data_IF_995829190821
#
_entry.id   IF_995829190821
#
_cell.length_a   1.000
_cell.length_b   1.000
_cell.length_c   1.000
_cell.angle_alpha   90.00
_cell.angle_beta   90.00
_cell.angle_gamma   90.00
#
_symmetry.space_group_name_H-M   'P 1'
#
loop_
_entity.id
_entity.type
_entity.pdbx_description
1 polymer ?
#
# COMPACT_ATOMS: atom_id res chain seq x y z
N UNK A 1 -24.28 -0.40 -10.55
CA UNK A 1 -24.10 -0.47 -12.20
C UNK A 1 -24.29 -1.83 -13.26
N UNK A 2 -25.14 -1.52 -14.00
CA UNK A 2 -25.14 -3.09 -15.35
C UNK A 2 -24.32 -2.71 -16.07
N UNK A 3 -23.48 -3.99 -16.42
CA UNK A 3 -22.55 -3.91 -17.34
C UNK A 3 -22.81 -3.73 -18.80
N UNK A 4 -22.45 -3.22 -19.51
CA UNK A 4 -22.99 -2.73 -20.82
C UNK A 4 -23.00 -3.96 -21.52
N UNK A 5 -23.26 -3.91 -23.26
CA UNK A 5 -23.77 -4.98 -23.94
C UNK A 5 -21.80 -4.79 -24.56
N UNK A 6 -21.13 -4.16 -24.08
CA UNK A 6 -19.09 -4.46 -24.39
C UNK A 6 -18.82 -4.86 -23.63
N UNK A 7 -19.43 -4.42 -22.26
CA UNK A 7 -18.31 -4.52 -20.72
C UNK A 7 -18.95 -5.56 -19.80
N UNK A 8 -18.32 -6.68 -19.70
CA UNK A 8 -18.64 -7.89 -18.93
C UNK A 8 -18.00 -7.55 -17.22
N UNK A 9 -19.34 -8.43 -16.25
CA UNK A 9 -18.92 -8.20 -14.99
C UNK A 9 -17.82 -8.58 -14.63
N UNK A 10 -16.96 -9.66 -14.93
CA UNK A 10 -15.19 -9.84 -14.55
C UNK A 10 -14.16 -8.98 -15.25
N UNK A 11 -14.58 -8.25 -16.12
CA UNK A 11 -13.86 -7.16 -16.64
C UNK A 11 -14.19 -5.69 -15.62
N UNK A 12 -15.43 -5.68 -15.23
CA UNK A 12 -15.43 -4.52 -14.24
C UNK A 12 -14.84 -5.19 -13.11
N UNK A 13 -14.86 -6.06 -12.10
CA UNK A 13 -14.21 -6.61 -11.35
C UNK A 13 -12.80 -6.57 -11.75
N UNK A 14 -11.72 -7.62 -12.80
CA UNK A 14 -10.58 -7.18 -12.85
C UNK A 14 -10.06 -5.31 -12.46
N UNK A 15 -10.75 -4.47 -13.35
CA UNK A 15 -10.43 -3.44 -13.37
C UNK A 15 -10.62 -2.12 -12.00
N UNK A 16 -11.56 -2.65 -11.32
CA UNK A 16 -11.71 -2.42 -10.13
C UNK A 16 -10.84 -2.94 -9.39
N UNK A 17 -10.21 -4.58 -8.71
CA UNK A 17 -9.31 -5.09 -7.92
C UNK A 17 -7.71 -4.42 -8.82
N UNK A 18 -7.77 -3.68 -9.84
CA UNK A 18 -6.48 -3.00 -10.41
C UNK A 18 -6.60 -1.68 -10.11
N UNK A 19 -7.62 -1.03 -9.57
CA UNK A 19 -7.91 0.38 -9.56
C UNK A 19 -7.55 0.52 -7.76
N UNK A 20 -8.05 -0.67 -7.26
CA UNK A 20 -7.59 -0.71 -5.73
C UNK A 20 -6.25 -1.02 -5.73
N UNK A 21 -5.55 -2.08 -6.18
CA UNK A 21 -3.62 -2.27 -5.80
C UNK A 21 -3.29 -0.92 -6.14
N UNK A 22 -3.64 0.03 -7.43
CA UNK A 22 -3.31 1.42 -7.77
C UNK A 22 -3.34 2.50 -6.77
N UNK A 23 -4.68 2.76 -6.26
CA UNK A 23 -4.56 3.58 -5.20
C UNK A 23 -4.12 2.90 -3.67
N UNK A 24 -4.00 1.94 -3.27
CA UNK A 24 -3.06 1.47 -2.47
C UNK A 24 -2.14 1.66 -2.02
N UNK A 25 -0.94 0.93 -3.05
CA UNK A 25 0.22 1.05 -3.43
C UNK A 25 0.54 2.46 -3.79
N UNK A 26 0.26 3.18 -4.95
CA UNK A 26 0.73 4.43 -5.25
C UNK A 26 0.08 5.70 -4.62
N UNK A 27 -1.14 5.52 -4.35
CA UNK A 27 -1.79 6.33 -3.55
C UNK A 27 -2.19 6.87 -2.37
N UNK A 28 -2.22 5.90 -1.43
CA UNK A 28 -2.05 5.76 0.04
C UNK A 28 -0.61 5.36 0.42
N UNK A 29 0.67 4.88 -0.25
CA UNK A 29 1.78 5.19 -0.07
C UNK A 29 2.78 3.85 0.22
N UNK A 30 1.71 2.86 0.15
CA UNK A 30 1.91 1.78 0.78
C UNK A 30 3.16 0.61 -0.20
N UNK A 31 3.42 1.58 -2.18
CA UNK A 31 3.98 1.28 -2.77
C UNK A 31 4.78 2.34 -3.52
N UNK A 32 4.36 3.44 -2.83
CA UNK A 32 4.99 4.44 -3.56
C UNK A 32 6.76 4.75 -3.84
N UNK A 33 7.24 4.36 -3.02
CA UNK A 33 8.93 4.32 -2.88
C UNK A 33 9.44 3.95 -3.81
N UNK A 34 9.09 2.40 -3.30
CA UNK A 34 9.21 0.99 -4.21
C UNK A 34 8.96 1.04 -5.33
N UNK A 35 7.48 1.68 -6.27
CA UNK A 35 7.16 2.34 -7.75
C UNK A 35 8.36 3.15 -8.49
N UNK A 36 8.66 4.22 -7.45
CA UNK A 36 9.47 5.27 -7.66
C UNK A 36 11.35 4.82 -8.25
N UNK A 37 11.78 3.84 -7.10
CA UNK A 37 12.70 3.22 -7.06
C UNK A 37 12.74 2.39 -8.24
N UNK A 38 11.39 1.41 -8.82
CA UNK A 38 11.45 0.34 -10.25
C UNK A 38 12.06 1.73 -11.56
N UNK A 39 10.67 2.73 -11.57
CA UNK A 39 10.65 3.24 -12.36
C UNK A 39 12.21 4.29 -12.47
N UNK A 40 12.81 4.36 -11.88
CA UNK A 40 14.29 5.32 -11.60
C UNK A 40 15.10 4.68 -11.71
N UNK A 41 15.30 2.67 -12.08
CA UNK A 41 16.62 2.22 -11.73
C UNK A 41 15.94 0.96 -12.91
N UNK A 42 14.88 1.09 -13.27
CA UNK A 42 14.61 0.26 -14.32
C UNK A 42 14.10 0.51 -15.72
N UNK A 43 13.53 1.98 -15.66
CA UNK A 43 12.53 2.23 -16.76
C UNK A 43 11.18 2.00 -16.84
N UNK A 44 10.39 1.20 -15.58
CA UNK A 44 9.19 0.38 -15.61
C UNK A 44 8.18 1.14 -15.32
N UNK A 45 7.79 1.54 -15.74
CA UNK A 45 6.01 2.62 -15.74
C UNK A 45 5.01 2.04 -14.33
N UNK A 46 4.85 2.59 -13.27
CA UNK A 46 4.19 2.52 -12.33
C UNK A 46 2.85 1.30 -12.53
N UNK A 47 2.19 1.65 -13.32
CA UNK A 47 1.04 1.19 -14.12
C UNK A 47 1.18 -0.43 -14.47
N UNK A 48 2.41 -0.73 -15.12
CA UNK A 48 3.03 -1.88 -15.57
C UNK A 48 3.69 -2.68 -14.09
N UNK A 49 4.17 -1.79 -13.36
CA UNK A 49 4.21 -2.56 -11.92
C UNK A 49 3.09 -3.03 -11.35
N UNK A 50 2.10 -2.72 -11.28
CA UNK A 50 1.11 -2.20 -10.16
C UNK A 50 0.02 -3.84 -11.04
N UNK A 51 0.30 -4.02 -12.53
CA UNK A 51 -1.12 -5.06 -13.09
C UNK A 51 0.33 -6.27 -12.76
N UNK A 52 1.46 -6.53 -12.90
CA UNK A 52 2.20 -7.69 -12.79
C UNK A 52 2.34 -8.12 -11.27
N UNK A 53 2.01 -6.81 -10.07
CA UNK A 53 1.50 -6.87 -8.99
C UNK A 53 0.45 -7.85 -8.64
N UNK A 54 -0.35 -7.38 -9.58
CA UNK A 54 -2.12 -8.17 -9.48
C UNK A 54 -2.12 -9.68 -9.94
N UNK A 55 -1.41 -9.74 -11.49
CA UNK A 55 -1.24 -11.06 -11.53
C UNK A 55 -0.23 -12.15 -10.60
N UNK A 56 0.66 -11.34 -10.00
CA UNK A 56 1.39 -12.49 -9.28
C UNK A 56 0.80 -12.40 -8.12
N UNK A 57 0.33 -11.72 -7.03
CA UNK A 57 -0.72 -11.68 -6.14
C UNK A 57 -1.80 -12.64 -5.99
N UNK A 58 -2.53 -12.23 -6.84
CA UNK A 58 -3.81 -12.85 -7.04
C UNK A 58 -3.82 -14.79 -7.58
N UNK A 59 -2.05 -14.93 -7.49
CA UNK A 59 -2.13 -16.35 -7.79
C UNK A 59 -1.70 -17.11 -5.93
N UNK A 60 -1.33 -16.05 -5.39
CA UNK A 60 -0.29 -16.45 -4.35
C UNK A 60 -1.46 -15.98 -2.89
N UNK A 61 -2.51 -16.69 -3.13
CA UNK A 61 -3.39 -16.67 -2.10
C UNK A 61 -3.63 -17.00 -0.39
N UNK A 62 -2.49 -17.40 -0.42
CA UNK A 62 -1.78 -16.65 0.86
C UNK A 62 -0.85 -15.88 1.46
N UNK A 63 -0.83 -15.63 0.81
CA UNK A 63 -0.32 -13.67 0.98
C UNK A 63 -1.09 -12.70 1.58
N UNK A 64 -0.83 -11.33 2.34
CA UNK A 64 -1.77 -10.71 2.66
C UNK A 64 -2.37 -9.89 1.71
N UNK A 65 -1.48 -9.74 0.96
CA UNK A 65 -1.92 -8.90 -0.80
C UNK A 65 -2.93 -10.02 -1.52
N UNK A 66 -2.58 -11.16 -1.45
CA UNK A 66 -3.28 -12.01 -1.91
C UNK A 66 -5.39 -12.21 -1.43
N UNK A 67 -4.83 -12.42 0.03
CA UNK A 67 -5.99 -12.51 0.79
C UNK A 67 -7.14 -11.11 0.63
N UNK A 68 -5.89 -9.82 0.51
CA UNK A 68 -6.77 -8.73 0.69
C UNK A 68 -7.64 -8.49 -1.13
N UNK A 69 -6.98 -9.30 -2.01
CA UNK A 69 -7.26 -9.14 -3.45
C UNK A 69 -8.90 -10.19 -3.67
N UNK A 70 -8.39 -11.46 -3.50
CA UNK A 70 -9.56 -12.26 -3.01
C UNK A 70 -10.82 -11.53 -2.23
N UNK A 71 -10.53 -10.77 -0.87
CA UNK A 71 -12.04 -10.07 -0.19
C UNK A 71 -12.27 -9.09 -1.30
N UNK A 72 -11.27 -8.25 -1.60
CA UNK A 72 -12.46 -7.23 -2.75
C UNK A 72 -12.60 -8.06 -3.37
N UNK A 73 -12.95 -8.75 -4.46
CA UNK A 73 -13.56 -9.45 -5.54
C UNK A 73 -14.59 -10.32 -4.63
N UNK A 74 -15.04 -10.80 -3.92
CA UNK A 74 -15.77 -11.29 -3.41
C UNK A 74 -17.12 -10.68 -2.98
N UNK A 75 -16.20 -9.46 -2.22
CA UNK A 75 -17.70 -8.29 -1.98
C UNK A 75 -17.68 -7.52 -2.95
N UNK A 76 -16.67 -7.40 -3.67
CA UNK A 76 -17.53 -6.80 -5.12
C UNK A 76 -18.39 -7.41 -5.95
N UNK A 77 -17.90 -8.81 -6.29
CA UNK A 77 -19.06 -9.43 -6.38
C UNK A 77 -20.58 -9.36 -5.65
N UNK A 78 -20.55 -9.84 -4.59
CA UNK A 78 -21.52 -9.26 -3.65
C UNK A 78 -22.21 -7.78 -4.12
N UNK A 79 -21.75 -6.99 -4.36
CA UNK A 79 -22.57 -5.93 -4.88
C UNK A 79 -23.24 -5.71 -6.16
N UNK A 80 -22.89 -6.77 -7.06
CA UNK A 80 -23.08 -6.95 -7.74
C UNK A 80 -24.88 -8.00 -7.86
N UNK A 81 -24.02 -9.17 -7.15
CA UNK A 81 -25.22 -10.09 -6.99
C UNK A 81 -26.40 -10.37 -5.53
N UNK A 82 -26.00 -9.40 -4.58
CA UNK A 82 -26.29 -9.55 -3.47
C UNK A 82 -26.94 -8.10 -3.07
N UNK A 83 -26.50 -6.57 -3.80
CA UNK A 83 -26.61 -5.44 -3.49
C UNK A 83 -26.19 -5.12 -1.67
N UNK A 84 -24.89 -5.55 -2.11
CA UNK A 84 -23.86 -5.61 -0.25
C UNK A 84 -23.35 -3.87 -0.79
N UNK A 85 -23.19 -3.63 0.42
CA UNK A 85 -22.04 -2.32 0.70
C UNK A 85 -20.43 -2.57 0.42
N UNK A 86 -19.88 -2.17 -0.41
CA UNK A 86 -18.16 -2.91 -1.44
C UNK A 86 -17.81 -1.76 0.18
N UNK A 87 -17.19 -2.91 1.05
CA UNK A 87 -16.58 -2.47 2.28
C UNK A 87 -16.57 -3.65 3.13
N UNK A 88 -15.70 -3.35 4.32
CA UNK A 88 -15.53 -4.43 5.94
C UNK A 88 -15.23 -3.68 6.99
N UNK A 89 -15.48 -4.34 8.23
CA UNK A 89 -15.38 -4.06 9.75
C UNK A 89 -13.48 -4.84 9.52
N UNK A 90 -12.94 -4.41 9.80
CA UNK A 90 -11.12 -4.88 10.17
C UNK A 90 -10.61 -4.77 11.75
N UNK A 91 -11.26 -3.89 12.31
CA UNK A 91 -11.12 -3.38 14.04
C UNK A 91 -11.90 -3.93 14.83
N UNK A 92 -12.25 -5.12 14.72
CA UNK A 92 -13.42 -5.44 15.55
C UNK A 92 -15.32 -5.85 15.08
N UNK A 93 -16.02 -6.05 15.84
CA UNK A 93 -17.38 -6.21 15.66
C UNK A 93 -18.11 -5.38 15.87
N UNK A 94 -17.45 -3.77 16.78
CA UNK A 94 -18.00 -2.38 17.22
C UNK A 94 -17.24 -1.91 16.21
N UNK A 95 -16.35 -2.01 15.37
CA UNK A 95 -16.03 -1.15 13.97
C UNK A 95 -16.85 -0.39 13.17
N UNK A 96 -16.67 0.51 12.77
CA UNK A 96 -17.88 0.70 11.27
C UNK A 96 -17.20 0.27 10.08
N UNK A 97 -18.01 0.29 9.31
CA UNK A 97 -17.46 -0.31 7.72
C UNK A 97 -16.74 0.56 7.44
N UNK A 98 -15.26 -0.31 6.99
CA UNK A 98 -14.61 0.77 5.79
C UNK A 98 -14.76 0.59 4.46
N UNK A 99 -14.38 1.09 3.50
CA UNK A 99 -14.41 1.36 2.24
C UNK A 99 -12.83 0.39 1.98
N UNK A 100 -13.17 -0.63 0.80
CA UNK A 100 -12.04 -2.17 0.86
C UNK A 100 -10.47 -1.31 0.82
N UNK A 101 -10.35 -0.38 0.31
CA UNK A 101 -8.72 0.20 -0.12
C UNK A 101 -8.61 1.02 1.63
N UNK A 102 -9.57 1.63 2.54
CA UNK A 102 -9.33 1.63 3.66
C UNK A 102 -9.06 0.45 4.52
N UNK A 103 -9.71 -0.15 4.81
CA UNK A 103 -9.58 -1.73 4.95
C UNK A 103 -8.92 -2.20 5.02
N UNK A 104 -7.92 -2.35 3.85
CA UNK A 104 -6.81 -3.44 3.25
C UNK A 104 -5.65 -2.10 3.63
N UNK A 105 -5.41 -0.51 4.03
CA UNK A 105 -4.29 0.00 4.40
C UNK A 105 -3.91 -0.33 6.07
N UNK A 106 -5.51 -0.56 6.53
CA UNK A 106 -5.13 -0.85 7.97
C UNK A 106 -4.97 -2.23 8.00
N UNK A 107 -5.00 -3.21 7.21
CA UNK A 107 -4.70 -4.60 7.41
C UNK A 107 -3.10 -4.93 7.37
N UNK A 108 -2.52 -3.86 6.22
CA UNK A 108 -1.30 -3.57 5.84
C UNK A 108 -0.48 -2.90 6.93
N UNK A 109 -1.40 -2.23 7.69
CA UNK A 109 -0.69 -0.98 9.18
C UNK A 109 -0.33 -2.42 10.07
N UNK A 110 -1.05 -3.36 10.24
CA UNK A 110 -1.10 -3.82 11.42
C UNK A 110 -0.44 -5.55 10.95
N UNK A 111 0.19 -5.85 9.53
CA UNK A 111 0.71 -6.95 9.36
C UNK A 111 1.97 -6.45 8.48
N UNK A 112 2.78 -5.53 9.17
CA UNK A 112 3.99 -5.24 8.22
C UNK A 112 4.94 -5.80 8.32
N UNK A 113 5.79 -6.70 8.80
CA UNK A 113 6.39 -7.44 8.27
C UNK A 113 5.99 -9.14 7.73
N UNK A 114 4.87 -9.37 7.32
CA UNK A 114 4.43 -9.72 6.53
C UNK A 114 4.40 -9.41 5.43
N UNK A 115 4.13 -7.77 4.81
CA UNK A 115 3.61 -7.18 3.86
C UNK A 115 5.48 -7.13 3.19
N UNK A 116 6.37 -6.65 3.94
CA UNK A 116 7.60 -6.53 4.05
C UNK A 116 8.18 -7.58 3.46
N UNK A 117 7.85 -9.30 3.78
CA UNK A 117 8.43 -10.46 3.12
C UNK A 117 8.13 -10.74 2.00
N UNK A 118 6.73 -10.82 1.63
CA UNK A 118 6.13 -10.87 0.48
C UNK A 118 5.95 -10.06 -0.68
N UNK A 119 6.44 -8.55 -0.12
CA UNK A 119 6.87 -7.52 -1.15
C UNK A 119 8.32 -7.82 -1.78
N UNK A 120 9.19 -7.85 -0.94
CA UNK A 120 10.39 -8.61 -1.05
C UNK A 120 10.62 -9.88 -1.88
N UNK A 121 9.90 -11.08 -1.82
CA UNK A 121 9.89 -12.01 -2.55
C UNK A 121 9.22 -11.50 -4.02
N UNK A 122 8.39 -10.66 -4.24
CA UNK A 122 7.64 -10.30 -4.97
C UNK A 122 9.24 -9.59 -6.27
N UNK A 123 10.07 -8.72 -5.40
CA UNK A 123 10.53 -8.13 -5.77
C UNK A 123 11.95 -9.29 -6.39
N UNK A 124 12.07 -10.02 -5.84
CA UNK A 124 13.06 -11.02 -5.84
C UNK A 124 13.10 -11.56 -7.33
N UNK A 125 11.71 -12.23 -7.11
CA UNK A 125 10.85 -13.04 -8.20
C UNK A 125 10.94 -12.39 -9.47
N UNK A 126 10.95 -11.08 -9.38
CA UNK A 126 10.59 -10.18 -11.03
C UNK A 126 11.76 -9.28 -11.60
N UNK A 127 12.84 -9.31 -10.33
CA UNK A 127 14.24 -8.54 -11.16
C UNK A 127 15.27 -9.22 -10.84
N UNK A 128 15.25 -10.57 -10.32
CA UNK A 128 16.18 -11.17 -10.12
C UNK A 128 17.30 -10.76 -8.87
N UNK A 129 16.93 -9.30 -8.15
CA UNK A 129 17.77 -8.79 -7.22
C UNK A 129 16.78 -9.10 -6.21
N UNK A 130 17.91 -8.20 -5.03
CA UNK A 130 17.13 -8.40 -3.40
C UNK A 130 16.99 -6.45 -3.20
N UNK A 131 16.09 -6.40 -3.41
CA UNK A 131 15.66 -4.84 -2.89
C UNK A 131 14.55 -5.10 -1.80
N UNK A 132 15.08 -5.74 -0.70
CA UNK A 132 14.41 -5.58 0.59
C UNK A 132 14.83 -4.29 1.31
N UNK A 133 15.75 -3.57 1.26
CA UNK A 133 16.23 -2.34 1.64
C UNK A 133 15.24 -1.02 0.92
N UNK A 134 14.93 -1.47 -0.31
CA UNK A 134 14.16 -0.63 -0.85
C UNK A 134 12.72 -0.81 -0.62
N UNK A 135 12.19 -1.57 -0.26
CA UNK A 135 10.84 -2.55 0.28
C UNK A 135 11.10 -1.69 2.10
N UNK A 136 11.78 -2.35 2.69
CA UNK A 136 12.38 -1.42 4.15
C UNK A 136 11.57 -0.07 4.27
N UNK A 137 12.84 0.40 3.03
CA UNK A 137 12.95 1.77 3.29
C UNK A 137 11.41 2.49 2.55
N UNK A 138 10.44 1.88 1.89
CA UNK A 138 8.84 2.02 1.54
C UNK A 138 8.14 2.61 3.00
N UNK A 139 8.30 0.63 3.41
CA UNK A 139 7.35 0.79 4.84
C UNK A 139 7.71 1.60 5.59
N UNK A 140 8.80 2.11 6.06
CA UNK A 140 9.10 3.04 7.20
C UNK A 140 8.69 4.19 6.70
N UNK A 141 8.80 4.82 5.37
CA UNK A 141 8.04 5.62 4.96
C UNK A 141 6.73 6.00 5.14
N UNK A 142 5.79 4.84 5.16
CA UNK A 142 4.54 4.56 5.65
C UNK A 142 4.77 4.62 7.65
N UNK A 143 3.82 5.98 7.98
CA UNK A 143 3.55 6.06 9.54
C UNK A 143 3.03 4.70 10.09
N UNK A 144 3.49 4.34 11.02
CA UNK A 144 3.45 3.48 12.42
C UNK A 144 2.86 4.09 13.70
N UNK A 145 1.90 4.10 13.85
CA UNK A 145 1.38 4.70 15.33
C UNK A 145 1.84 3.65 16.26
N UNK A 146 2.60 2.57 16.17
CA UNK A 146 3.00 2.12 17.28
C UNK A 146 4.50 2.68 17.53
N UNK A 147 5.01 3.56 16.65
CA UNK A 147 6.27 4.11 16.87
C UNK A 147 6.69 5.46 17.31
N UNK A 148 7.46 5.67 18.09
CA UNK A 148 7.57 7.39 18.80
C UNK A 148 8.54 7.80 17.78
N UNK A 149 7.59 9.02 17.24
CA UNK A 149 9.12 9.63 16.27
C UNK A 149 9.43 11.36 16.70
N UNK A 150 10.76 11.61 16.00
CA UNK A 150 11.01 11.22 15.25
C UNK A 150 12.15 10.04 15.77
N UNK A 151 12.20 9.09 14.34
CA UNK A 151 13.27 8.10 14.38
C UNK A 151 14.30 8.33 13.09
N UNK A 152 15.29 8.30 13.44
CA UNK A 152 16.95 7.94 12.50
C UNK A 152 16.76 6.46 12.06
N UNK A 153 16.61 6.80 10.46
CA UNK A 153 17.00 5.53 9.83
C UNK A 153 18.03 5.42 8.58
N UNK A 154 18.76 4.55 8.59
CA UNK A 154 19.45 4.41 7.86
C UNK A 154 19.18 3.68 6.53
N UNK A 155 19.50 3.76 5.15
CA UNK A 155 19.43 2.96 4.28
C UNK A 155 20.92 3.13 3.45
N UNK A 156 20.76 2.42 2.23
CA UNK A 156 21.65 1.75 0.95
C UNK A 156 21.17 3.40 0.14
N UNK A 157 22.75 4.08 -0.18
CA UNK A 157 22.71 4.93 -1.17
C UNK A 157 21.92 4.88 -2.30
N UNK A 158 22.27 3.72 -2.67
CA UNK A 158 21.20 3.71 -4.51
C UNK A 158 19.75 3.60 -3.73
N UNK A 159 19.15 3.24 -2.96
CA UNK A 159 17.95 3.06 -2.58
C UNK A 159 17.05 4.74 -1.86
N UNK A 160 18.45 5.56 -1.33
CA UNK A 160 17.83 6.84 -1.51
C UNK A 160 17.98 7.94 -2.73
N UNK A 161 19.08 7.43 -3.64
CA UNK A 161 18.70 8.21 -4.76
C UNK A 161 18.06 7.85 -5.95
N UNK A 162 17.49 6.58 -5.57
CA UNK A 162 16.76 6.19 -6.49
C UNK A 162 15.08 6.48 -6.15
N UNK A 163 14.90 6.86 -4.95
CA UNK A 163 13.64 7.24 -4.49
C UNK A 163 13.54 8.59 -4.20
N UNK A 164 14.33 9.32 -3.62
CA UNK A 164 14.05 10.37 -3.38
C UNK A 164 15.52 11.77 -3.94
N UNK A 165 15.64 10.97 -5.11
CA UNK A 165 17.10 11.73 -6.01
C UNK A 165 18.11 12.33 -5.08
N UNK A 166 17.92 11.91 -4.17
CA UNK A 166 19.41 12.74 -3.33
C UNK A 166 20.70 11.61 -3.14
N UNK A 167 22.52 12.34 -3.51
CA UNK A 167 22.96 11.95 -3.79
C UNK A 167 24.03 11.50 -2.74
N UNK A 168 24.19 12.35 -1.41
CA UNK A 168 25.36 12.50 -0.70
C UNK A 168 24.32 12.43 0.51
N UNK A 169 23.23 11.67 0.66
CA UNK A 169 22.99 10.95 1.98
C UNK A 169 21.90 9.99 2.60
N UNK A 170 22.34 9.14 3.33
CA UNK A 170 22.29 7.57 3.74
C UNK A 170 21.18 7.46 5.09
N UNK A 171 21.09 8.69 5.73
CA UNK A 171 20.33 8.65 7.24
C UNK A 171 19.48 9.68 7.33
N UNK A 172 18.39 9.19 7.09
CA UNK A 172 17.01 10.19 7.13
C UNK A 172 16.42 10.28 8.75
N UNK A 173 16.23 11.75 9.18
CA UNK A 173 15.22 11.64 10.30
C UNK A 173 13.56 11.61 9.86
N UNK A 174 12.87 10.36 10.10
CA UNK A 174 11.19 10.35 9.64
C UNK A 174 10.47 10.90 10.96
N UNK A 175 9.60 11.50 10.43
CA UNK A 175 8.71 12.41 11.56
C UNK A 175 7.32 12.39 10.93
N UNK A 176 6.39 12.88 11.85
CA UNK A 176 5.05 12.92 12.08
C UNK A 176 4.68 14.63 10.70
N UNK A 177 3.79 14.24 9.91
CA UNK A 177 3.11 15.77 9.28
C UNK A 177 2.12 16.17 10.56
N UNK A 178 1.69 15.32 11.43
CA UNK A 178 0.75 15.68 12.88
C UNK A 178 1.47 15.15 13.75
N UNK A 179 1.63 16.27 14.72
CA UNK A 179 2.11 15.70 15.88
C UNK A 179 1.43 15.18 17.29
N UNK A 180 -0.15 15.19 17.09
CA UNK A 180 -0.62 14.69 18.20
C UNK A 180 -0.29 13.03 17.65
N UNK A 181 -0.24 12.89 19.59
CA UNK A 181 -0.55 11.13 19.56
C UNK A 181 -1.79 10.90 19.66
N UNK A 182 -2.46 9.83 18.93
CA UNK A 182 -3.62 9.23 18.52
C UNK A 182 -3.57 7.71 18.56
N UNK A 183 -4.76 7.56 19.86
CA UNK A 183 -4.97 5.93 19.92
C UNK A 183 -5.48 5.67 18.54
N UNK A 184 -5.07 4.39 18.37
CA UNK A 184 -4.71 3.31 17.20
C UNK A 184 -6.94 3.68 16.29
N UNK A 185 -7.31 3.53 16.65
CA UNK A 185 -8.86 4.13 16.07
C UNK A 185 -9.05 5.27 15.54
N UNK A 186 -8.84 6.46 16.22
CA UNK A 186 -8.84 7.54 16.10
C UNK A 186 -8.02 8.02 14.67
N UNK A 187 -6.47 7.43 15.04
CA UNK A 187 -5.37 7.22 13.87
C UNK A 187 -6.10 6.89 12.51
N UNK A 188 -6.65 5.49 12.14
CA UNK A 188 -6.88 5.07 11.38
C UNK A 188 -8.35 6.02 10.66
N UNK A 189 -9.15 6.06 11.87
CA UNK A 189 -10.39 7.06 10.78
C UNK A 189 -9.96 8.26 10.75
N UNK A 190 -8.57 8.94 11.23
CA UNK A 190 -8.14 10.21 10.77
C UNK A 190 -7.96 10.43 9.15
N UNK A 191 -6.68 9.16 9.21
CA UNK A 191 -6.02 8.39 7.90
C UNK A 191 -7.27 8.41 6.55
N UNK A 192 -8.35 7.68 7.29
CA UNK A 192 -9.30 7.32 6.55
C UNK A 192 -10.25 9.00 5.57
N UNK A 193 -10.60 9.59 6.68
CA UNK A 193 -11.14 10.96 6.54
C UNK A 193 -10.38 12.50 5.63
N UNK A 194 -9.25 11.64 6.23
CA UNK A 194 -8.06 12.70 5.61
C UNK A 194 -7.51 12.14 4.26
N UNK A 195 -7.72 11.23 3.54
CA UNK A 195 -7.43 10.91 2.23
C UNK A 195 -6.85 12.16 1.28
N UNK A 196 -7.52 12.54 1.24
CA UNK A 196 -7.24 13.92 0.36
C UNK A 196 -5.84 14.46 0.23
N UNK A 197 -5.41 14.49 1.62
CA UNK A 197 -4.29 15.13 1.98
C UNK A 197 -2.68 14.13 1.89
N UNK A 198 -3.21 13.10 1.22
CA UNK A 198 -2.29 11.60 1.62
C UNK A 198 -0.96 12.10 2.96
N UNK A 199 -0.96 12.36 3.83
CA UNK A 199 -0.31 13.32 4.74
C UNK A 199 -0.39 12.00 5.77
N UNK A 200 -1.16 11.21 6.06
CA UNK A 200 -1.92 10.45 7.30
C UNK A 200 -0.86 9.40 7.60
N UNK A 201 -0.61 8.93 6.15
CA UNK A 201 -0.09 7.05 5.89
C UNK A 201 1.41 7.60 5.68
N UNK A 202 1.82 8.58 5.59
CA UNK A 202 3.27 8.92 5.28
C UNK A 202 3.37 10.15 6.40
N UNK A 203 5.16 9.48 6.77
CA UNK A 203 6.22 10.14 7.36
C UNK A 203 7.03 11.46 6.87
N UNK A 204 7.14 12.66 7.44
CA UNK A 204 7.64 13.43 6.54
C UNK A 204 9.49 12.91 6.50
N UNK A 205 9.86 13.87 6.20
CA UNK A 205 11.45 13.18 6.47
C UNK A 205 12.52 14.66 6.34
N UNK A 206 13.63 14.54 7.18
CA UNK A 206 14.87 15.16 6.96
C UNK A 206 15.46 14.92 6.69
N UNK A 207 17.42 15.13 6.24
CA UNK A 207 18.33 13.92 6.19
C UNK A 207 19.68 14.93 6.43
N UNK A 208 20.49 14.18 6.90
CA UNK A 208 21.75 15.04 7.42
C UNK A 208 22.72 14.98 6.93
#
# INVERSE_FOLDING_TARGET
MVGTNTTTRDIVVKGNLFSHLLIVFYYYGWGHYLLEYIYNKYGIKHIDIVEDMLKYFYTKKDTIIGEELLESEDSLRGVFERQEFWGRQVLGEDDIFWEYKGATSIVFSQNRDRLQTELTEFCKDKFNEDLSDVVRFNLDMCRDYTNIYPIEKTYKQDTIQNTLGLVDSETLILDHYDKEELEPLEFYHRAYHYQRKNRYWRCSYNYK
#
